data_IF_300136325484
#
_entry.id   IF_300136325484
#
_cell.length_a   1.000
_cell.length_b   1.000
_cell.length_c   1.000
_cell.angle_alpha   90.00
_cell.angle_beta   90.00
_cell.angle_gamma   90.00
#
_symmetry.space_group_name_H-M   'P 1'
#
loop_
_entity.id
_entity.type
_entity.pdbx_description
1 polymer ?
#
# COMPACT_ATOMS: atom_id res chain seq x y z
N UNK A 1 21.85 -10.48 11.41
CA UNK A 1 21.03 -10.30 10.06
C UNK A 1 19.51 -10.38 10.34
N UNK A 2 18.97 -8.65 9.95
CA UNK A 2 17.62 -8.40 10.60
C UNK A 2 16.58 -9.57 9.79
N UNK A 3 15.48 -10.21 10.61
CA UNK A 3 14.59 -10.51 9.99
C UNK A 3 13.48 -10.17 8.85
N UNK A 4 14.29 -10.10 7.90
CA UNK A 4 13.32 -9.32 6.56
C UNK A 4 11.75 -9.67 6.50
N UNK A 5 11.25 -11.21 6.74
CA UNK A 5 9.90 -11.65 6.81
C UNK A 5 9.44 -11.34 8.62
N UNK A 6 10.39 -10.80 9.52
CA UNK A 6 9.22 -9.68 10.39
C UNK A 6 9.32 -8.41 9.89
N UNK A 7 9.91 -8.30 9.48
CA UNK A 7 9.74 -6.46 9.04
C UNK A 7 8.32 -6.72 7.80
N UNK A 8 8.49 -7.23 6.63
CA UNK A 8 7.26 -7.37 6.04
C UNK A 8 5.73 -7.84 6.65
N UNK A 9 5.98 -8.75 7.90
CA UNK A 9 5.10 -9.23 8.81
C UNK A 9 4.54 -7.95 9.77
N UNK A 10 5.66 -7.06 10.07
CA UNK A 10 5.62 -6.13 10.77
C UNK A 10 4.48 -5.28 10.46
N UNK A 11 4.86 -4.49 9.08
CA UNK A 11 4.02 -3.78 7.86
C UNK A 11 2.75 -4.44 7.77
N UNK A 12 1.95 -5.40 7.41
CA UNK A 12 0.87 -5.95 7.49
C UNK A 12 0.14 -6.00 8.45
N UNK A 13 0.92 -6.06 9.52
CA UNK A 13 -0.08 -6.26 11.19
C UNK A 13 -0.51 -4.74 11.37
N UNK A 14 0.43 -3.86 11.45
CA UNK A 14 0.25 -2.56 11.47
C UNK A 14 -0.65 -2.16 11.10
N UNK A 15 -1.07 -2.14 9.51
CA UNK A 15 -1.63 -2.23 8.56
C UNK A 15 -3.33 -2.35 8.97
N UNK A 16 -3.13 -3.56 9.82
CA UNK A 16 -4.45 -4.34 10.19
C UNK A 16 -5.30 -3.84 11.38
N UNK A 17 -4.20 -3.19 12.23
CA UNK A 17 -4.69 -2.22 13.21
C UNK A 17 -5.19 -0.55 13.16
N UNK A 18 -5.48 -0.98 11.50
CA UNK A 18 -6.08 1.05 11.43
C UNK A 18 -7.95 0.72 10.78
N UNK A 19 -8.34 -0.11 11.61
CA UNK A 19 -9.53 -0.33 11.79
C UNK A 19 -10.08 0.84 12.74
N UNK A 20 -9.59 1.70 12.97
CA UNK A 20 -10.29 2.60 14.07
C UNK A 20 -9.91 4.07 12.86
N UNK A 21 -9.66 3.78 11.50
CA UNK A 21 -9.18 4.73 10.66
C UNK A 21 -11.02 5.90 10.53
N UNK A 22 -10.36 7.49 11.08
CA UNK A 22 -11.52 8.10 10.40
C UNK A 22 -12.42 8.18 11.99
N UNK A 23 -12.05 7.65 12.57
CA UNK A 23 -13.55 7.58 14.62
C UNK A 23 -12.20 8.65 15.31
N UNK A 24 -12.72 9.38 15.85
CA UNK A 24 -12.80 10.42 16.72
C UNK A 24 -12.22 9.49 18.05
N UNK A 25 -11.45 10.36 19.19
CA UNK A 25 -11.00 9.88 20.23
C UNK A 25 -11.80 9.62 20.98
N UNK A 26 -13.12 10.49 21.09
CA UNK A 26 -14.40 9.92 21.87
C UNK A 26 -15.06 8.60 21.44
N UNK A 27 -15.15 8.56 19.89
CA UNK A 27 -15.87 7.23 19.98
C UNK A 27 -14.47 6.05 20.00
N UNK A 28 -13.73 6.08 19.73
CA UNK A 28 -12.42 5.23 19.75
C UNK A 28 -12.19 4.93 21.62
N UNK A 29 -12.59 5.70 22.59
CA UNK A 29 -12.81 5.39 23.67
C UNK A 29 -14.56 4.54 24.16
N UNK A 30 -15.37 5.06 23.22
CA UNK A 30 -16.48 4.53 23.76
C UNK A 30 -16.93 2.85 22.93
N UNK A 31 -16.17 2.73 21.93
CA UNK A 31 -15.61 1.39 21.70
C UNK A 31 -15.11 0.32 22.38
N UNK A 32 -13.51 1.12 22.69
CA UNK A 32 -12.42 0.35 23.27
C UNK A 32 -12.11 0.21 25.29
N UNK A 33 -13.02 1.84 25.66
CA UNK A 33 -12.70 2.01 27.11
C UNK A 33 -11.83 2.97 27.02
N UNK A 34 -11.27 3.77 28.49
CA UNK A 34 -10.26 4.60 28.26
C UNK A 34 -9.14 5.03 27.63
N UNK A 35 -8.65 3.29 27.16
CA UNK A 35 -7.16 3.66 27.34
C UNK A 35 -7.15 2.99 24.80
N UNK A 36 -7.86 3.50 24.54
CA UNK A 36 -8.14 2.97 23.22
C UNK A 36 -7.88 1.55 22.61
N UNK A 37 -8.21 1.33 21.42
CA UNK A 37 -7.91 -0.04 21.06
C UNK A 37 -6.06 -0.54 21.46
N UNK A 38 -6.51 -1.71 22.20
CA UNK A 38 -5.05 -2.08 22.42
C UNK A 38 -4.76 -3.31 22.18
N UNK A 39 -5.59 -3.97 21.07
CA UNK A 39 -5.13 -5.06 19.85
C UNK A 39 -6.14 -5.28 18.73
N UNK A 40 -6.32 -6.31 18.25
CA UNK A 40 -6.78 -6.12 16.89
C UNK A 40 -8.12 -6.73 17.46
N UNK A 41 -9.04 -5.91 16.70
CA UNK A 41 -10.79 -6.50 16.60
C UNK A 41 -10.53 -7.87 16.08
N UNK A 42 -11.32 -8.86 16.45
CA UNK A 42 -11.65 -10.17 16.18
C UNK A 42 -13.21 -9.74 15.99
N UNK A 43 -13.22 -10.74 14.80
CA UNK A 43 -14.33 -11.30 14.38
C UNK A 43 -14.09 -12.83 14.00
N UNK A 44 -15.44 -13.51 14.16
CA UNK A 44 -15.01 -15.03 14.96
C UNK A 44 -13.87 -15.98 15.53
N UNK A 45 -12.94 -14.81 15.67
CA UNK A 45 -11.65 -15.09 16.72
C UNK A 45 -10.65 -14.70 15.77
N UNK A 46 -10.59 -14.23 14.51
CA UNK A 46 -9.74 -13.77 13.50
C UNK A 46 -9.59 -12.47 13.23
N UNK A 47 -8.29 -11.70 13.53
CA UNK A 47 -8.55 -10.20 13.04
C UNK A 47 -8.57 -10.25 11.68
N UNK A 48 -9.33 -9.44 11.06
CA UNK A 48 -9.46 -8.77 9.60
C UNK A 48 -8.59 -8.29 8.86
N UNK A 49 -8.01 -8.19 7.85
CA UNK A 49 -7.64 -7.14 6.63
C UNK A 49 -8.32 -5.83 6.20
N UNK A 50 -7.61 -5.02 6.53
CA UNK A 50 -8.00 -3.87 5.91
C UNK A 50 -8.01 -3.66 4.65
N UNK A 51 -8.84 -2.67 4.37
CA UNK A 51 -8.62 -2.52 2.80
C UNK A 51 -6.67 -1.84 2.52
N UNK A 52 -6.57 -1.06 3.51
CA UNK A 52 -4.88 -0.30 3.42
C UNK A 52 -4.09 -1.43 3.66
N UNK A 53 -4.50 -2.77 4.15
CA UNK A 53 -3.27 -3.92 4.19
C UNK A 53 -3.59 -4.49 3.18
N UNK A 54 -5.03 -5.26 2.18
CA UNK A 54 -4.67 -5.38 1.19
C UNK A 54 -4.53 -4.63 -0.20
N UNK A 55 -4.77 -2.86 0.01
CA UNK A 55 -3.58 -2.20 -0.96
C UNK A 55 -2.58 -2.29 -0.87
N UNK A 56 -1.26 -2.03 0.27
CA UNK A 56 0.17 -2.70 0.41
C UNK A 56 0.14 -4.19 -0.36
N UNK A 57 -0.28 -5.00 0.02
CA UNK A 57 0.06 -6.41 -0.46
C UNK A 57 -0.28 -6.26 -1.83
N UNK A 58 -1.14 -5.79 -2.46
CA UNK A 58 -1.20 -5.78 -4.24
C UNK A 58 0.25 -4.36 -4.62
N UNK A 59 0.42 -3.58 -3.68
CA UNK A 59 1.55 -2.72 -4.29
C UNK A 59 2.72 -3.43 -4.41
N UNK A 60 3.09 -4.45 -3.35
CA UNK A 60 4.25 -5.71 -3.16
C UNK A 60 4.29 -6.32 -4.08
N UNK A 61 2.82 -7.33 -4.51
CA UNK A 61 2.79 -7.82 -5.84
C UNK A 61 3.08 -7.33 -7.75
N UNK A 62 2.85 -6.00 -7.27
CA UNK A 62 2.94 -4.99 -8.53
C UNK A 62 4.53 -4.79 -8.60
N UNK A 63 5.07 -4.42 -7.33
CA UNK A 63 6.34 -4.39 -7.24
C UNK A 63 7.20 -5.74 -7.99
N UNK A 64 6.69 -6.88 -7.39
CA UNK A 64 7.51 -8.19 -7.37
C UNK A 64 7.63 -8.62 -8.63
N UNK A 65 6.10 -8.63 -9.17
CA UNK A 65 6.07 -8.96 -10.71
C UNK A 65 6.49 -8.03 -12.02
N UNK A 66 6.95 -6.44 -11.41
CA UNK A 66 7.98 -5.89 -12.54
C UNK A 66 9.28 -6.35 -12.20
N UNK A 67 9.76 -6.22 -11.12
CA UNK A 67 10.69 -7.47 -10.90
C UNK A 67 11.24 -8.36 -11.74
N UNK A 68 10.52 -9.53 -11.46
CA UNK A 68 10.70 -10.89 -11.99
C UNK A 68 10.43 -10.33 -13.75
N UNK A 69 9.52 -9.83 -14.30
CA UNK A 69 9.61 -9.68 -15.58
C UNK A 69 10.89 -8.91 -16.11
N UNK A 70 11.12 -8.05 -15.79
CA UNK A 70 12.33 -7.76 -16.18
C UNK A 70 13.98 -8.12 -16.40
N UNK A 71 13.42 -9.24 -14.99
CA UNK A 71 15.00 -10.19 -14.99
C UNK A 71 14.50 -11.11 -16.17
N UNK A 72 13.24 -11.48 -16.30
CA UNK A 72 13.10 -13.06 -16.92
C UNK A 72 13.37 -12.34 -18.55
N UNK A 73 12.85 -10.76 -18.72
CA UNK A 73 12.97 -10.29 -20.29
C UNK A 73 13.88 -9.33 -20.90
N UNK A 74 14.55 -8.95 -19.52
CA UNK A 74 16.03 -7.85 -20.02
C UNK A 74 15.44 -6.85 -19.84
N UNK A 75 14.18 -6.38 -19.85
CA UNK A 75 13.36 -5.08 -20.13
C UNK A 75 12.60 -4.94 -18.74
N UNK A 76 12.53 -4.04 -18.42
CA UNK A 76 12.19 -3.44 -17.36
C UNK A 76 11.21 -2.01 -17.75
N UNK A 77 9.60 -2.20 -17.38
CA UNK A 77 9.42 -0.89 -17.36
C UNK A 77 9.28 -0.15 -16.08
N UNK A 78 9.16 0.86 -16.07
CA UNK A 78 9.13 1.65 -15.00
C UNK A 78 8.11 1.32 -13.62
N UNK A 79 8.20 0.88 -12.66
CA UNK A 79 7.95 -0.20 -11.63
C UNK A 79 6.64 0.46 -11.25
N UNK A 80 6.40 1.87 -10.96
CA UNK A 80 4.90 2.18 -10.53
C UNK A 80 3.89 1.76 -11.40
N UNK A 81 4.01 1.61 -13.07
CA UNK A 81 3.25 0.81 -13.69
C UNK A 81 2.86 -0.57 -13.17
N UNK A 82 3.77 -1.24 -13.08
CA UNK A 82 3.47 -2.71 -12.30
C UNK A 82 2.32 -2.67 -11.23
N UNK A 83 2.79 -1.64 -10.63
CA UNK A 83 1.82 -1.75 -9.09
C UNK A 83 0.37 -0.65 -9.96
N UNK A 84 0.77 -0.15 -10.98
CA UNK A 84 -1.02 0.45 -11.36
C UNK A 84 -1.53 -0.52 -11.62
N UNK A 85 -1.31 -1.35 -12.21
CA UNK A 85 -1.72 -2.79 -12.91
C UNK A 85 -2.42 -2.94 -11.89
N UNK A 86 -1.31 -3.61 -10.76
CA UNK A 86 -1.78 -4.60 -9.39
C UNK A 86 -2.85 -4.08 -8.87
N UNK A 87 -2.64 -2.49 -8.61
CA UNK A 87 -3.73 -1.72 -7.86
C UNK A 87 -5.11 -1.61 -8.37
N UNK A 88 -5.48 -1.70 -9.62
CA UNK A 88 -6.53 -1.40 -10.88
C UNK A 88 -6.90 -2.87 -10.59
N UNK A 89 -6.67 -4.26 -10.34
CA UNK A 89 -7.04 -5.54 -10.30
C UNK A 89 -7.86 -5.49 -8.75
N UNK A 90 -7.43 -4.99 -7.82
CA UNK A 90 -7.49 -4.96 -6.58
C UNK A 90 -9.13 -3.57 -6.38
N UNK A 91 -8.66 -2.47 -7.13
CA UNK A 91 -9.46 -1.35 -7.43
C UNK A 91 -11.09 -2.57 -7.70
N UNK A 92 -10.67 -3.04 -9.06
CA UNK A 92 -12.03 -3.87 -9.73
C UNK A 92 -12.62 -4.98 -8.73
N UNK A 93 -12.00 -5.64 -7.65
CA UNK A 93 -12.30 -6.33 -6.91
C UNK A 93 -13.30 -5.76 -5.75
N UNK A 94 -12.82 -4.84 -5.30
CA UNK A 94 -13.56 -3.48 -4.38
C UNK A 94 -15.13 -3.46 -4.52
N UNK A 95 -15.82 -3.27 -5.86
CA UNK A 95 -16.67 -3.21 -6.80
C UNK A 95 -17.61 -4.48 -6.36
N UNK A 96 -19.07 -3.90 -6.61
CA UNK A 96 -20.11 -5.52 -6.43
C UNK A 96 -20.24 -6.51 -7.28
N UNK A 97 -19.67 -5.95 -9.17
CA UNK A 97 -19.79 -6.56 -9.77
C UNK A 97 -18.28 -6.70 -10.50
N UNK A 98 -17.34 -6.34 -9.98
CA UNK A 98 -16.07 -5.88 -10.74
C UNK A 98 -15.46 -7.33 -10.51
N UNK A 99 -15.34 -7.72 -11.67
CA UNK A 99 -13.84 -9.08 -11.92
C UNK A 99 -13.00 -8.43 -12.63
N UNK A 100 -11.69 -8.23 -12.60
CA UNK A 100 -10.57 -8.33 -13.74
C UNK A 100 -10.60 -9.17 -14.69
N UNK A 101 -10.59 -8.38 -15.70
CA UNK A 101 -10.52 -9.47 -17.11
C UNK A 101 -9.58 -10.47 -17.67
N UNK A 102 -8.29 -9.59 -16.70
CA UNK A 102 -7.31 -10.30 -16.73
C UNK A 102 -6.16 -10.36 -15.29
N UNK A 103 -5.86 -11.25 -14.69
CA UNK A 103 -5.20 -11.38 -13.63
C UNK A 103 -4.09 -11.13 -13.48
N UNK A 104 -3.35 -10.62 -13.42
CA UNK A 104 -2.10 -10.38 -13.13
C UNK A 104 -1.22 -10.68 -11.73
N UNK A 105 -2.17 -10.91 -10.74
CA UNK A 105 -2.28 -10.47 -9.16
C UNK A 105 -2.77 -12.02 -8.98
N UNK A 106 -1.84 -13.03 -8.42
CA UNK A 106 -2.52 -13.84 -7.85
C UNK A 106 -3.00 -13.52 -6.01
N UNK A 107 -2.75 -12.58 -5.62
CA UNK A 107 -4.00 -12.29 -4.30
C UNK A 107 -5.18 -12.32 -4.69
N UNK A 108 -5.73 -12.35 -5.86
CA UNK A 108 -7.11 -12.49 -6.48
C UNK A 108 -7.45 -14.04 -5.98
N UNK A 109 -6.86 -14.70 -5.64
CA UNK A 109 -6.56 -16.19 -4.92
C UNK A 109 -7.52 -16.26 -3.88
N UNK A 110 -6.62 -15.06 -3.23
CA UNK A 110 -7.18 -15.10 -1.65
C UNK A 110 -8.30 -14.28 -1.09
N UNK A 111 -9.20 -15.66 -0.83
CA UNK A 111 -10.77 -14.64 -0.16
C UNK A 111 -10.48 -13.27 0.22
N UNK A 112 -9.73 -13.51 1.46
CA UNK A 112 -9.54 -11.83 2.53
C UNK A 112 -9.13 -10.76 1.42
N UNK A 113 -8.02 -11.15 0.45
CA UNK A 113 -8.00 -9.94 -0.60
C UNK A 113 -8.54 -9.10 -0.70
N UNK A 114 -9.90 -10.20 -1.27
CA UNK A 114 -10.66 -9.46 -2.16
C UNK A 114 -11.99 -8.83 -1.41
N UNK A 115 -12.00 -9.40 -0.24
CA UNK A 115 -13.00 -9.09 0.67
C UNK A 115 -13.57 -7.23 0.49
N UNK A 116 -14.76 -6.69 0.23
CA UNK A 116 -14.71 -5.22 0.45
C UNK A 116 -14.54 -5.00 1.72
N UNK A 117 -14.03 -3.86 1.68
CA UNK A 117 -13.67 -2.33 3.22
C UNK A 117 -14.11 -1.42 2.72
N UNK A 118 -14.73 -0.71 3.72
CA UNK A 118 -14.81 0.85 3.78
C UNK A 118 -13.52 1.41 3.31
N UNK A 119 -13.53 2.35 2.29
CA UNK A 119 -11.96 3.27 2.02
C UNK A 119 -12.87 4.30 1.21
N UNK A 120 -11.52 5.27 1.63
CA UNK A 120 -11.22 6.66 0.46
C UNK A 120 -12.30 6.08 -1.39
N UNK A 121 -13.01 6.65 -1.40
CA UNK A 121 -13.83 6.56 -2.79
C UNK A 121 -13.18 7.47 -3.93
N UNK A 122 -12.50 8.27 -3.97
CA UNK A 122 -11.62 9.41 -4.34
C UNK A 122 -10.44 8.31 -4.83
N UNK A 123 -9.69 7.80 -3.90
CA UNK A 123 -8.62 6.67 -3.86
C UNK A 123 -9.24 6.00 -4.71
N UNK A 124 -9.96 5.02 -4.59
CA UNK A 124 -10.93 3.76 -5.21
C UNK A 124 -11.33 4.20 -6.27
N UNK A 125 -11.82 5.64 -7.14
CA UNK A 125 -12.34 6.05 -8.32
C UNK A 125 -10.71 6.30 -9.29
N UNK A 126 -9.62 6.97 -8.85
CA UNK A 126 -8.45 6.81 -9.47
C UNK A 126 -7.83 5.54 -9.82
N UNK A 127 -7.73 4.33 -8.65
CA UNK A 127 -7.17 3.29 -9.47
C UNK A 127 -8.18 2.40 -10.06
N UNK A 128 -9.90 2.96 -10.17
CA UNK A 128 -10.37 2.14 -11.29
C UNK A 128 -10.25 2.69 -12.40
N UNK A 129 -9.00 3.38 -13.08
CA UNK A 129 -9.35 4.03 -14.12
C UNK A 129 -8.60 3.49 -15.74
N UNK A 130 -8.89 3.50 -16.82
CA UNK A 130 -8.15 3.09 -17.50
C UNK A 130 -6.75 3.32 -17.88
N UNK A 131 -6.06 4.86 -17.58
CA UNK A 131 -5.72 5.31 -17.39
C UNK A 131 -4.94 5.68 -16.04
N UNK A 132 -3.38 5.27 -15.95
CA UNK A 132 -3.07 5.74 -14.66
C UNK A 132 -2.57 7.41 -14.12
N UNK A 133 -3.03 7.50 -12.45
CA UNK A 133 -2.47 8.51 -12.39
C UNK A 133 -0.97 9.01 -12.12
N UNK A 134 -0.46 9.90 -12.62
CA UNK A 134 0.73 10.31 -12.37
C UNK A 134 1.03 11.90 -11.79
N UNK A 135 2.53 12.37 -11.35
CA UNK A 135 2.30 13.54 -10.43
C UNK A 135 2.13 14.34 -11.85
N UNK A 136 2.56 14.01 -13.03
CA UNK A 136 1.75 15.34 -14.13
C UNK A 136 0.42 15.36 -14.68
N UNK A 137 -0.11 13.94 -14.69
CA UNK A 137 -1.37 13.68 -14.61
C UNK A 137 -2.26 13.26 -13.65
N UNK A 138 -2.65 14.24 -12.57
CA UNK A 138 -3.61 14.07 -11.71
C UNK A 138 -5.31 13.61 -11.61
N UNK A 139 -5.72 12.78 -10.90
CA UNK A 139 -7.30 13.04 -11.41
C UNK A 139 -7.87 13.27 -9.90
N UNK A 140 -7.76 13.85 -8.90
CA UNK A 140 -8.05 14.42 -7.63
C UNK A 140 -6.70 15.68 -7.73
N UNK A 141 -7.06 15.84 -5.89
CA UNK A 141 -6.14 16.54 -5.32
C UNK A 141 -5.76 16.31 -3.45
N UNK A 142 -6.61 15.05 -3.92
CA UNK A 142 -6.50 14.24 -2.38
C UNK A 142 -4.81 14.45 -1.84
N UNK A 143 -4.71 14.03 0.13
CA UNK A 143 -3.57 13.87 0.65
C UNK A 143 -3.94 13.53 1.50
N UNK A 144 -5.40 12.68 1.52
CA UNK A 144 -5.54 11.88 2.54
C UNK A 144 -3.98 10.85 3.04
N UNK A 145 -4.15 10.39 4.37
CA UNK A 145 -3.17 9.21 4.51
C UNK A 145 -2.55 8.17 4.39
N UNK A 146 -3.93 7.77 3.48
CA UNK A 146 -4.37 6.76 3.12
C UNK A 146 -3.40 6.02 1.81
N UNK A 147 -2.89 7.43 1.06
CA UNK A 147 -1.77 7.17 0.46
C UNK A 147 -0.50 6.54 0.90
N UNK A 148 0.18 6.19 1.61
CA UNK A 148 1.23 6.24 2.76
C UNK A 148 1.17 4.91 2.53
N UNK A 149 0.33 4.40 2.69
CA UNK A 149 0.20 2.85 3.08
C UNK A 149 1.32 2.09 1.40
N UNK A 150 0.85 2.83 0.20
CA UNK A 150 1.67 2.04 -0.98
C UNK A 150 3.16 2.31 -0.66
N UNK A 151 3.61 3.55 -0.30
CA UNK A 151 4.77 4.32 0.13
C UNK A 151 5.63 3.20 1.06
N UNK A 152 4.92 2.77 2.42
CA UNK A 152 5.16 1.89 2.66
C UNK A 152 6.13 0.76 2.32
N UNK A 153 5.03 -0.25 1.46
CA UNK A 153 5.31 -0.97 0.85
C UNK A 153 7.02 -0.88 -0.05
N UNK A 154 6.63 0.52 -0.95
CA UNK A 154 7.69 0.69 -1.30
C UNK A 154 9.28 0.69 -0.57
N UNK A 155 9.34 0.95 0.32
CA UNK A 155 10.34 1.24 1.47
C UNK A 155 10.82 -0.08 1.73
N UNK A 156 10.18 -0.88 1.93
CA UNK A 156 10.54 -2.43 2.38
C UNK A 156 10.76 -2.95 0.66
N UNK A 157 10.43 -2.64 -0.16
CA UNK A 157 10.77 -3.37 -1.49
C UNK A 157 12.43 -3.14 -1.39
N UNK A 158 13.07 -1.74 -1.03
CA UNK A 158 14.40 -1.53 -1.33
C UNK A 158 15.53 -2.63 -0.60
N UNK A 159 14.82 -4.05 0.02
CA UNK A 159 15.48 -5.05 0.09
C UNK A 159 15.91 -5.94 -0.65
N UNK A 160 14.92 -5.72 -1.93
CA UNK A 160 14.79 -6.80 -2.95
C UNK A 160 15.20 -5.92 -4.24
N UNK A 161 15.59 -4.53 -3.92
CA UNK A 161 15.65 -3.51 -5.51
C UNK A 161 16.30 -2.85 -4.57
N UNK A 162 17.94 -2.83 -5.37
CA UNK A 162 19.16 -2.29 -5.30
C UNK A 162 19.40 -1.13 -5.80
N UNK A 163 18.57 0.09 -5.54
CA UNK A 163 18.87 1.69 -6.33
C UNK A 163 19.30 2.21 -5.91
N UNK A 164 19.65 3.83 -6.24
CA UNK A 164 20.21 4.71 -5.95
C UNK A 164 18.73 5.30 -4.73
N UNK A 165 19.11 5.78 -3.57
CA UNK A 165 17.90 6.29 -2.73
C UNK A 165 17.12 7.45 -3.34
N UNK A 166 17.38 8.17 -4.63
CA UNK A 166 16.54 9.20 -4.95
C UNK A 166 15.65 8.25 -5.63
N UNK A 167 15.87 7.44 -6.72
CA UNK A 167 14.97 6.28 -7.16
C UNK A 167 13.84 5.86 -6.97
N UNK A 168 14.59 5.25 -5.19
CA UNK A 168 13.67 4.73 -4.53
C UNK A 168 12.49 5.55 -3.88
N UNK A 169 12.93 6.86 -3.93
CA UNK A 169 12.39 7.60 -3.38
C UNK A 169 10.85 8.24 -4.41
N UNK A 170 11.75 9.01 -5.79
CA UNK A 170 10.90 8.82 -6.77
C UNK A 170 9.78 8.03 -6.52
N UNK A 171 10.08 6.50 -6.88
CA UNK A 171 9.07 5.27 -6.77
C UNK A 171 7.98 5.80 -5.99
N UNK A 172 8.63 6.15 -4.57
CA UNK A 172 7.66 6.14 -3.35
C UNK A 172 6.66 7.18 -3.78
N UNK A 173 7.02 8.56 -4.45
CA UNK A 173 5.94 9.24 -5.12
C UNK A 173 5.23 9.33 -6.17
N UNK A 174 5.83 8.04 -7.14
CA UNK A 174 5.01 7.74 -8.59
C UNK A 174 3.77 6.97 -8.36
N UNK A 175 4.02 5.81 -6.89
CA UNK A 175 3.12 5.18 -6.28
C UNK A 175 2.12 6.02 -5.43
N UNK A 176 2.18 6.34 -4.82
CA UNK A 176 1.41 7.59 -4.56
C UNK A 176 0.55 8.06 -5.89
N UNK A 177 0.73 9.03 -6.55
CA UNK A 177 0.26 10.11 -7.82
C UNK A 177 -0.51 8.73 -8.11
N UNK A 178 -0.31 7.38 -8.33
CA UNK A 178 -1.36 6.28 -9.08
C UNK A 178 -3.03 6.93 -8.63
N UNK A 179 -2.98 7.32 -7.19
CA UNK A 179 -4.32 7.73 -6.14
C UNK A 179 -4.47 8.81 -5.76
N UNK A 180 -3.38 9.34 -5.34
CA UNK A 180 -3.73 11.04 -4.65
C UNK A 180 -2.92 11.56 -5.24
N UNK A 181 -3.78 13.19 -6.10
CA UNK A 181 -3.39 14.02 -6.69
C UNK A 181 -2.26 15.14 -6.42
N UNK A 182 -2.43 15.56 -4.97
CA UNK A 182 -1.74 16.38 -4.08
C UNK A 182 -0.16 16.89 -4.14
N UNK A 183 0.12 17.20 -4.32
CA UNK A 183 1.84 17.43 -4.52
C UNK A 183 2.37 17.17 -2.74
N UNK A 184 1.61 17.27 -2.03
CA UNK A 184 2.01 17.01 -0.38
C UNK A 184 1.86 15.99 -0.25
N UNK A 185 1.00 14.67 -0.79
CA UNK A 185 0.86 13.42 -0.74
C UNK A 185 2.01 12.58 -1.55
N UNK A 186 2.63 13.41 -3.03
CA UNK A 186 3.72 12.79 -3.44
C UNK A 186 5.00 13.16 -2.54
N UNK A 187 5.24 13.90 -1.86
CA UNK A 187 6.32 14.14 -0.78
C UNK A 187 6.21 13.35 0.51
N UNK A 188 5.28 13.49 0.91
CA UNK A 188 4.51 12.16 1.86
C UNK A 188 5.31 11.27 1.36
N UNK A 189 5.12 10.42 0.65
CA UNK A 189 5.25 8.91 -0.35
C UNK A 189 6.70 8.93 -0.34
N UNK A 190 7.68 9.96 -0.92
CA UNK A 190 8.96 9.40 -1.26
C UNK A 190 9.51 9.84 0.47
N UNK A 191 8.73 10.74 0.86
CA UNK A 191 9.82 10.87 2.73
C UNK A 191 9.07 9.15 3.41
N UNK A 192 8.27 8.66 3.17
CA UNK A 192 8.11 7.39 3.85
C UNK A 192 8.97 6.17 3.50
N UNK A 193 8.75 6.25 1.96
CA UNK A 193 9.69 5.65 1.35
C UNK A 193 11.41 5.42 2.06
N UNK A 194 11.72 6.68 2.12
CA UNK A 194 13.00 6.30 2.07
C UNK A 194 13.55 6.53 3.96
N UNK A 195 12.16 7.03 4.44
CA UNK A 195 12.60 6.73 6.21
C UNK A 195 12.74 5.49 6.52
N UNK A 196 11.68 4.23 5.87
CA UNK A 196 11.42 3.02 5.98
C UNK A 196 12.70 2.36 5.34
N UNK A 197 13.43 2.78 3.96
CA UNK A 197 14.57 2.07 3.43
C UNK A 197 15.84 2.47 4.50
N UNK A 198 16.08 3.31 4.71
CA UNK A 198 16.94 3.95 5.80
C UNK A 198 16.75 3.54 6.71
N UNK A 199 15.69 3.24 8.05
CA UNK A 199 15.61 1.79 8.92
C UNK A 199 15.62 0.70 8.78
N UNK A 200 15.67 0.14 7.69
CA UNK A 200 16.09 -1.35 7.49
C UNK A 200 17.46 -1.28 7.50
N UNK A 201 18.14 -0.08 6.90
CA UNK A 201 19.65 -0.40 6.58
C UNK A 201 21.01 0.03 8.07
N UNK A 202 19.51 0.54 8.97
CA UNK A 202 20.64 0.65 10.08
C UNK A 202 21.13 0.15 11.26
N UNK A 203 22.36 -0.34 11.87
CA UNK A 203 22.59 -1.16 13.15
C UNK A 203 21.70 -0.33 14.32
N UNK A 204 20.51 -0.91 14.46
CA UNK A 204 20.07 -0.83 16.18
C UNK A 204 19.12 0.74 16.04
N UNK A 205 18.00 0.98 15.49
CA UNK A 205 17.69 2.31 16.43
C UNK A 205 17.05 2.09 17.61
N UNK A 206 18.17 2.87 18.67
CA UNK A 206 17.51 2.82 19.96
C UNK A 206 16.17 2.96 20.42
N UNK A 207 15.52 1.82 20.94
CA UNK A 207 13.98 1.78 21.15
C UNK A 207 13.75 2.78 22.26
#
# INVERSE_FOLDING_TARGET
>A
MADKKGQFRGMLLGLAGYTIDGSSWKEIQQSYGPNGLLGYDLVNGYADVTSYTQLAAFTCNGLLLGLTRGQMTGKMLPLFRYVGLSSREWAASQKPWGRPSTTFCWLLQVPEMCRRHCMDTRMLDALSRDTLGAMEARFNSSSTPGSLTSAAAVGLFSHLYKVEQSELDLLGAEVVALSHGSPLAFLSGAALAHIISRSLSAPDLPL
#
